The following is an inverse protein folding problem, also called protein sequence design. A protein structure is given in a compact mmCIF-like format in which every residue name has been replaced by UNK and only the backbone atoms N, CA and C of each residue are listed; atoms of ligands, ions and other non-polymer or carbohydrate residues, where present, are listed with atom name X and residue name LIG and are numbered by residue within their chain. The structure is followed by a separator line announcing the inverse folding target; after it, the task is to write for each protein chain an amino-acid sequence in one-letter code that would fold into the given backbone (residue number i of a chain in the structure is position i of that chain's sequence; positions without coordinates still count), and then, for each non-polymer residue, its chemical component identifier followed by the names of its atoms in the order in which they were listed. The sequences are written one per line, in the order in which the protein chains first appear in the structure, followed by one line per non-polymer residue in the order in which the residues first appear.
data_IF_139030598000
#
_entry.id   IF_139030598000
#
_cell.length_a   1.000
_cell.length_b   1.000
_cell.length_c   1.000
_cell.angle_alpha   90.00
_cell.angle_beta   90.00
_cell.angle_gamma   90.00
#
_symmetry.space_group_name_H-M   'P 1'
#
loop_
_entity.id
_entity.type
_entity.pdbx_description
1 polymer ?
#
# COMPACT_ATOMS: atom_id res chain seq x y z
N UNK A 1 -9.64 10.12 4.57
CA UNK A 1 -8.58 9.61 5.21
C UNK A 1 -9.14 10.14 7.09
N UNK A 2 -9.27 9.26 7.98
CA UNK A 2 -9.04 9.59 9.30
C UNK A 2 -7.67 10.05 9.29
N UNK A 3 -8.00 11.01 10.53
CA UNK A 3 -6.35 11.49 10.86
C UNK A 3 -6.05 10.33 11.76
N UNK A 4 -4.46 10.34 11.89
CA UNK A 4 -3.45 9.38 12.93
C UNK A 4 -3.75 10.22 13.73
N UNK A 5 -4.02 9.70 15.20
CA UNK A 5 -4.20 10.18 16.77
C UNK A 5 -2.42 10.72 16.76
N UNK A 6 -2.60 12.16 17.47
CA UNK A 6 -1.45 12.65 17.75
C UNK A 6 -0.69 11.89 18.96
N UNK A 7 0.90 11.76 18.83
CA UNK A 7 1.26 11.62 20.17
C UNK A 7 1.40 11.81 21.30
N UNK A 8 0.83 11.20 22.16
CA UNK A 8 0.95 11.76 23.82
C UNK A 8 2.49 10.96 24.42
N UNK A 9 3.24 12.49 24.75
CA UNK A 9 4.93 11.48 25.08
C UNK A 9 5.23 10.84 26.09
N UNK A 10 4.05 10.65 27.41
CA UNK A 10 3.83 10.00 28.03
C UNK A 10 3.40 8.27 28.14
N UNK A 11 3.09 7.98 27.12
CA UNK A 11 2.74 6.30 27.20
C UNK A 11 3.70 5.38 26.65
N UNK A 12 4.35 4.98 27.47
CA UNK A 12 5.10 3.69 27.62
C UNK A 12 4.57 2.79 26.55
N UNK A 13 4.12 1.97 25.44
CA UNK A 13 4.01 0.43 25.64
C UNK A 13 4.68 -0.22 25.80
N UNK A 14 4.59 -0.66 27.44
CA UNK A 14 4.92 -1.75 28.02
C UNK A 14 5.05 -3.20 27.22
N UNK A 15 6.29 -3.94 27.16
CA UNK A 15 6.24 -5.29 26.54
C UNK A 15 5.49 -6.35 27.28
N UNK A 16 5.38 -6.32 28.46
CA UNK A 16 4.11 -6.74 28.79
C UNK A 16 2.67 -6.61 28.36
N UNK A 17 2.23 -5.63 27.60
CA UNK A 17 1.27 -5.64 27.38
C UNK A 17 1.00 -6.05 25.81
N UNK A 18 1.63 -5.89 25.40
CA UNK A 18 1.60 -6.63 23.82
C UNK A 18 1.49 -8.63 24.29
N UNK A 19 2.34 -8.67 24.98
CA UNK A 19 2.11 -10.34 25.49
C UNK A 19 0.59 -10.59 26.15
N UNK A 20 -0.15 -9.79 26.63
CA UNK A 20 -1.01 -9.54 27.25
C UNK A 20 -2.37 -9.76 26.53
N UNK A 21 -1.92 -8.61 25.32
CA UNK A 21 -3.25 -8.61 24.06
C UNK A 21 -2.70 -10.35 23.35
N UNK A 22 -1.58 -10.48 23.61
CA UNK A 22 -1.57 -11.80 22.54
C UNK A 22 -2.13 -13.19 23.39
N UNK A 23 -2.00 -13.17 24.88
CA UNK A 23 -2.83 -14.39 25.21
C UNK A 23 -4.18 -14.17 25.74
N UNK A 24 -4.80 -13.04 25.08
CA UNK A 24 -6.18 -12.80 24.82
C UNK A 24 -6.74 -12.83 24.01
N UNK A 25 -5.86 -12.93 22.82
CA UNK A 25 -6.65 -13.22 21.41
C UNK A 25 -6.19 -15.08 21.31
N UNK A 26 -5.24 -15.37 21.57
CA UNK A 26 -5.31 -16.81 22.26
C UNK A 26 -6.42 -17.49 23.01
N UNK A 27 -7.05 -16.72 23.85
CA UNK A 27 -8.05 -17.09 24.49
C UNK A 27 -9.20 -16.47 23.98
N UNK A 28 -9.63 -16.29 23.06
CA UNK A 28 -11.04 -15.43 22.67
C UNK A 28 -11.39 -14.63 23.16
N UNK A 29 -11.02 -13.31 23.36
CA UNK A 29 -11.32 -12.56 23.34
C UNK A 29 -12.65 -12.22 22.58
N UNK A 30 -12.96 -11.22 23.37
CA UNK A 30 -14.98 -10.39 22.94
C UNK A 30 -14.77 -9.54 21.37
N UNK A 31 -15.11 -9.21 20.56
CA UNK A 31 -14.83 -7.96 19.64
C UNK A 31 -14.93 -6.75 20.32
N UNK A 32 -16.13 -6.45 21.42
CA UNK A 32 -15.44 -5.20 21.91
C UNK A 32 -14.04 -4.91 22.84
N UNK A 33 -13.81 -6.26 23.16
CA UNK A 33 -12.10 -6.18 23.97
C UNK A 33 -11.24 -5.70 22.59
N UNK A 34 -11.45 -6.32 21.64
CA UNK A 34 -10.28 -6.18 20.55
C UNK A 34 -10.71 -4.94 20.42
N UNK A 35 -11.72 -4.53 20.29
CA UNK A 35 -11.68 -3.09 19.45
C UNK A 35 -11.17 -2.27 20.56
N UNK A 36 -11.42 -2.50 22.02
CA UNK A 36 -10.81 -1.22 22.93
C UNK A 36 -9.12 -1.22 22.75
N UNK A 37 -8.88 -2.76 22.64
CA UNK A 37 -6.96 -3.19 22.64
C UNK A 37 -6.56 -2.13 21.70
N UNK A 38 -7.49 -2.58 20.29
CA UNK A 38 -7.43 -1.67 19.07
C UNK A 38 -7.20 -0.44 18.78
N UNK A 39 -8.26 0.43 20.08
CA UNK A 39 -8.29 2.12 20.11
C UNK A 39 -6.83 2.35 21.65
N UNK A 40 -6.63 1.49 22.13
CA UNK A 40 -5.95 1.72 22.76
C UNK A 40 -4.45 1.30 22.00
N UNK A 41 -4.17 1.12 21.06
CA UNK A 41 -3.13 0.37 20.10
C UNK A 41 -3.11 1.43 19.68
N UNK A 42 -4.22 2.56 18.70
CA UNK A 42 -4.45 2.99 17.60
C UNK A 42 -3.38 4.40 17.97
N UNK A 43 -3.38 4.94 19.34
CA UNK A 43 -2.30 6.03 19.74
C UNK A 43 -1.13 5.23 19.94
N UNK A 44 -0.69 4.23 20.20
CA UNK A 44 0.78 3.22 20.15
C UNK A 44 1.36 3.23 19.06
N UNK A 45 0.22 2.17 18.00
CA UNK A 45 0.64 1.77 16.86
C UNK A 45 1.72 2.68 16.16
N UNK A 46 1.82 4.09 16.24
CA UNK A 46 2.70 5.15 15.64
C UNK A 46 4.19 4.68 16.12
N UNK A 47 3.90 4.55 17.28
CA UNK A 47 5.32 4.40 18.41
C UNK A 47 5.67 3.11 18.11
N UNK A 48 5.23 1.63 18.10
CA UNK A 48 4.94 0.25 17.33
C UNK A 48 5.07 -0.13 16.40
N UNK A 49 5.47 1.21 15.32
CA UNK A 49 6.24 1.24 14.21
C UNK A 49 7.61 2.12 14.34
N UNK A 50 7.39 2.93 14.65
CA UNK A 50 8.80 3.69 15.14
C UNK A 50 10.09 3.26 15.90
N UNK A 51 10.04 2.29 17.19
CA UNK A 51 10.66 1.67 17.80
C UNK A 51 11.60 0.82 16.98
N UNK A 52 12.78 0.43 17.20
CA UNK A 52 13.92 0.06 16.89
C UNK A 52 13.72 -1.61 16.42
N UNK A 53 12.80 -1.96 16.51
CA UNK A 53 12.32 -3.49 16.31
C UNK A 53 11.47 -3.43 14.93
N UNK A 54 12.08 -4.55 14.57
CA UNK A 54 11.55 -4.97 13.12
C UNK A 54 10.23 -6.19 13.40
N UNK A 55 9.87 -6.47 14.76
CA UNK A 55 8.60 -7.36 15.04
C UNK A 55 7.35 -6.85 15.35
N UNK A 56 7.02 -5.25 14.89
CA UNK A 56 6.36 -4.61 15.73
C UNK A 56 4.80 -4.34 15.43
N UNK A 57 4.54 -5.49 14.57
CA UNK A 57 3.35 -5.20 14.90
C UNK A 57 2.68 -6.93 15.38
N UNK A 58 3.45 -7.79 16.22
CA UNK A 58 2.67 -9.00 16.17
C UNK A 58 2.27 -9.89 15.71
N UNK A 59 1.92 -9.46 14.09
CA UNK A 59 1.21 -10.36 12.74
C UNK A 59 2.27 -11.19 12.89
N UNK A 60 3.78 -10.91 12.83
CA UNK A 60 4.71 -12.00 12.60
C UNK A 60 4.65 -13.22 14.12
N UNK A 61 4.49 -12.81 14.79
CA UNK A 61 4.48 -13.67 16.33
C UNK A 61 3.18 -14.48 16.52
N UNK A 62 1.88 -14.05 15.29
CA UNK A 62 0.41 -14.79 15.27
C UNK A 62 0.77 -15.51 14.25
N UNK A 63 0.64 -17.01 15.10
CA UNK A 63 0.73 -18.16 14.05
C UNK A 63 -0.69 -18.54 13.29
N UNK A 64 -1.84 -18.09 14.15
CA UNK A 64 -2.96 -18.33 13.30
C UNK A 64 -3.56 -17.12 13.03
N UNK A 65 -4.25 -17.39 11.27
CA UNK A 65 -4.85 -16.23 10.54
C UNK A 65 -6.03 -15.82 10.68
N UNK A 66 -6.87 -16.69 11.67
CA UNK A 66 -8.03 -15.86 12.23
C UNK A 66 -7.60 -14.74 13.26
N UNK A 67 -6.71 -14.80 14.24
CA UNK A 67 -6.00 -13.57 14.79
C UNK A 67 -5.95 -12.72 14.33
N UNK A 68 -5.10 -12.79 13.20
CA UNK A 68 -4.56 -11.88 12.02
C UNK A 68 -5.90 -11.19 11.43
N UNK A 69 -6.27 -11.64 11.22
CA UNK A 69 -7.99 -11.12 10.46
C UNK A 69 -8.47 -9.88 11.08
N UNK A 70 -8.67 -10.44 12.74
CA UNK A 70 -9.21 -9.87 13.76
C UNK A 70 -8.36 -8.59 13.92
N UNK A 71 -7.06 -8.50 14.11
CA UNK A 71 -6.44 -7.43 14.08
C UNK A 71 -6.19 -6.65 12.77
N UNK A 72 -6.37 -7.20 11.54
CA UNK A 72 -6.40 -6.25 10.45
C UNK A 72 -7.50 -5.66 9.89
N UNK A 73 -9.22 -6.00 10.68
CA UNK A 73 -10.19 -5.50 10.48
C UNK A 73 -9.81 -4.33 11.41
N UNK A 74 -9.46 -4.33 12.49
CA UNK A 74 -9.08 -2.76 12.98
C UNK A 74 -7.97 -1.68 12.02
N UNK A 75 -7.13 -2.64 12.18
CA UNK A 75 -5.66 -1.87 11.47
C UNK A 75 -6.06 -1.21 10.11
N UNK A 76 -7.16 -2.32 9.13
CA UNK A 76 -7.15 -1.49 7.87
C UNK A 76 -7.86 -0.21 7.58
N UNK A 77 -8.45 0.27 8.11
CA UNK A 77 -9.24 1.64 8.19
C UNK A 77 -8.22 2.30 8.31
N UNK A 78 -6.78 2.32 8.77
CA UNK A 78 -5.88 3.65 9.33
C UNK A 78 -4.62 2.99 8.49
N UNK A 79 -4.72 1.70 7.52
CA UNK A 79 -3.67 1.54 7.07
C UNK A 79 -2.90 2.61 6.06
N UNK A 80 -3.72 3.40 5.49
CA UNK A 80 -3.28 4.66 4.35
C UNK A 80 -2.12 5.73 5.22
N UNK A 81 -2.94 5.78 6.64
CA UNK A 81 -2.49 6.89 7.23
C UNK A 81 -1.42 6.33 7.77
N UNK A 82 -1.24 5.38 8.30
CA UNK A 82 -0.16 4.59 8.44
C UNK A 82 1.06 4.50 7.45
N UNK A 83 0.47 4.19 6.25
CA UNK A 83 1.62 3.80 5.26
C UNK A 83 2.33 5.23 4.97
N UNK A 84 2.01 6.76 5.11
CA UNK A 84 2.40 7.82 4.78
C UNK A 84 3.50 8.21 6.15
N UNK A 85 3.31 7.71 7.20
CA UNK A 85 4.25 7.86 8.42
C UNK A 85 5.67 7.47 8.08
N UNK A 86 6.74 8.06 8.10
CA UNK A 86 8.37 8.13 8.17
C UNK A 86 8.80 6.39 8.74
N UNK A 87 8.43 5.92 9.92
CA UNK A 87 8.07 4.75 10.56
C UNK A 87 6.74 3.52 10.36
N UNK A 88 6.03 4.09 10.07
CA UNK A 88 4.50 3.21 9.76
C UNK A 88 4.78 2.65 8.68
N UNK A 89 5.13 3.12 7.64
CA UNK A 89 5.59 2.71 6.29
C UNK A 89 5.86 1.42 6.06
N UNK A 90 6.62 0.95 6.95
CA UNK A 90 7.39 -0.47 7.32
C UNK A 90 6.48 -1.14 7.99
N UNK A 91 5.84 -1.04 8.64
CA UNK A 91 4.55 -1.58 9.54
C UNK A 91 4.04 -1.75 8.16
N UNK A 92 2.66 -1.38 7.36
CA UNK A 92 2.14 -1.14 6.38
C UNK A 92 2.49 -1.80 5.67
N UNK A 93 3.88 -2.32 4.67
CA UNK A 93 4.27 -3.10 3.41
C UNK A 93 4.32 -4.40 4.22
N UNK A 94 4.91 -4.35 6.15
CA UNK A 94 5.19 -5.94 6.74
C UNK A 94 3.52 -6.40 6.51
N UNK A 95 2.12 -5.70 6.91
CA UNK A 95 1.06 -6.27 7.28
C UNK A 95 0.67 -6.53 5.76
N UNK A 96 0.98 -6.09 5.07
CA UNK A 96 0.44 -6.47 3.26
C UNK A 96 1.22 -7.35 2.90
N UNK A 97 3.01 -7.79 3.31
CA UNK A 97 3.25 -9.21 3.22
C UNK A 97 2.84 -10.32 3.47
N UNK A 98 1.99 -9.85 5.28
CA UNK A 98 1.26 -11.22 5.88
C UNK A 98 0.20 -11.41 5.81
N UNK A 99 -0.15 -10.77 4.89
CA UNK A 99 -1.70 -11.19 4.22
C UNK A 99 -1.95 -12.51 2.94
N UNK A 100 -1.99 -13.49 3.58
CA UNK A 100 -2.63 -14.67 2.79
C UNK A 100 -3.56 -15.14 2.51
N UNK A 101 -4.83 -15.08 3.42
CA UNK A 101 -6.41 -15.24 3.30
C UNK A 101 -6.65 -14.26 2.23
N UNK A 102 -7.84 -14.63 1.77
CA UNK A 102 -8.45 -14.12 0.74
C UNK A 102 -9.36 -13.33 1.33
N UNK A 103 -9.84 -13.38 2.72
CA UNK A 103 -10.74 -11.81 3.42
C UNK A 103 -9.55 -10.95 3.75
N UNK A 104 -8.51 -11.13 4.37
CA UNK A 104 -7.46 -9.75 4.78
C UNK A 104 -6.81 -9.67 3.27
N UNK A 105 -6.74 -10.03 2.02
CA UNK A 105 -6.64 -9.49 1.28
C UNK A 105 -7.36 -8.59 0.78
N UNK A 106 -8.71 -8.56 0.56
CA UNK A 106 -9.66 -7.85 0.10
C UNK A 106 -10.40 -7.51 1.69
N UNK A 107 -9.86 -6.83 2.53
CA UNK A 107 -9.89 -6.00 3.57
C UNK A 107 -8.82 -4.84 3.23
N UNK A 108 -7.23 -5.51 2.69
CA UNK A 108 -6.48 -4.45 2.87
C UNK A 108 -6.90 -3.39 1.15
N UNK A 109 -7.21 -4.35 0.14
CA UNK A 109 -7.47 -3.54 -1.25
C UNK A 109 -9.13 -2.83 -0.56
N UNK A 110 -9.45 -3.32 -0.07
CA UNK A 110 -11.34 -2.06 0.25
C UNK A 110 -10.86 -0.92 1.08
N UNK A 111 -9.63 -1.44 1.93
CA UNK A 111 -9.24 0.58 2.47
C UNK A 111 -8.47 1.06 2.12
N UNK A 112 -7.25 0.71 0.72
CA UNK A 112 -6.30 1.01 0.39
C UNK A 112 -6.69 1.58 -1.25
N UNK A 113 -7.72 0.85 -1.68
CA UNK A 113 -8.66 1.62 -2.85
C UNK A 113 -8.83 3.02 -2.88
N UNK A 114 -9.59 3.37 -2.24
CA UNK A 114 -9.65 4.98 -2.16
C UNK A 114 -8.72 6.02 -1.93
N UNK A 115 -7.61 5.57 -1.32
CA UNK A 115 -6.55 6.07 -1.03
C UNK A 115 -4.65 6.32 -2.38
N UNK A 116 -4.76 5.34 -3.30
CA UNK A 116 -3.96 5.08 -4.32
C UNK A 116 -3.59 6.61 -4.56
N UNK A 117 -4.24 7.52 -5.35
CA UNK A 117 -3.67 8.86 -5.92
C UNK A 117 -3.56 9.51 -4.01
N UNK A 118 -3.14 9.20 -3.34
CA UNK A 118 -3.00 10.46 -1.79
C UNK A 118 -1.32 9.11 -1.89
N UNK A 119 -1.43 8.31 -1.64
CA UNK A 119 -0.88 7.11 -1.69
C UNK A 119 0.98 7.50 -2.44
N UNK A 120 0.01 7.66 -3.72
CA UNK A 120 1.27 7.63 -4.90
C UNK A 120 1.97 8.72 -4.83
N UNK A 121 0.94 9.78 -4.60
CA UNK A 121 1.98 11.28 -4.45
C UNK A 121 2.83 11.23 -3.27
N UNK A 122 2.60 10.76 -2.21
CA UNK A 122 3.47 10.72 -0.98
C UNK A 122 5.01 9.80 -1.03
N UNK A 123 5.62 10.43 -0.30
CA UNK A 123 7.09 9.96 -0.37
C UNK A 123 7.35 8.72 0.44
N UNK A 124 6.40 8.56 1.04
CA UNK A 124 6.65 7.19 1.85
C UNK A 124 5.52 5.88 1.61
N UNK A 125 3.83 6.65 1.28
CA UNK A 125 3.42 5.92 1.00
C UNK A 125 3.50 5.36 -0.53
N UNK A 126 4.23 5.63 -1.61
CA UNK A 126 4.19 5.09 -2.70
C UNK A 126 4.69 3.67 -3.04
N UNK A 127 5.54 3.27 -1.29
CA UNK A 127 6.00 1.84 -1.35
C UNK A 127 4.54 1.09 -0.81
N UNK A 128 3.86 1.38 -0.17
CA UNK A 128 3.05 0.73 0.20
C UNK A 128 1.64 0.25 -0.64
N UNK A 129 1.59 1.33 -1.63
CA UNK A 129 0.50 0.74 -2.86
C UNK A 129 1.52 -0.29 -4.04
N UNK A 130 3.22 0.07 -4.16
CA UNK A 130 3.77 -1.11 -5.30
C UNK A 130 3.95 -2.22 -4.01
N UNK A 131 3.71 -2.89 -2.94
CA UNK A 131 3.62 -3.61 -2.24
C UNK A 131 2.71 -4.27 -2.54
N UNK A 132 1.50 -3.60 -2.46
CA UNK A 132 0.33 -4.49 -3.25
C UNK A 132 0.06 -5.34 -4.51
N UNK A 133 0.98 -4.85 -5.50
CA UNK A 133 1.75 -5.49 -6.49
C UNK A 133 1.51 -7.32 -6.63
N UNK A 134 1.99 -7.55 -5.16
CA UNK A 134 2.42 -8.94 -4.99
C UNK A 134 1.11 -9.89 -4.87
N UNK A 135 0.10 -8.94 -4.32
CA UNK A 135 -1.35 -9.62 -4.29
C UNK A 135 -1.49 -10.28 -6.19
N UNK A 136 -0.95 -9.75 -6.89
CA UNK A 136 -1.23 -10.33 -7.97
C UNK A 136 -3.14 -9.96 -8.81
N UNK A 137 -3.13 -10.23 -10.18
CA UNK A 137 -4.99 -10.14 -10.72
C UNK A 137 -5.28 -11.18 -10.08
N UNK A 138 -6.69 -11.09 -9.70
CA UNK A 138 -7.37 -9.65 -9.90
C UNK A 138 -6.95 -8.51 -8.89
N UNK A 139 -6.45 -9.15 -7.70
CA UNK A 139 -6.39 -8.13 -6.64
C UNK A 139 -5.87 -7.01 -6.21
N UNK A 140 -4.95 -6.81 -7.59
CA UNK A 140 -4.04 -6.14 -7.57
C UNK A 140 -4.75 -4.31 -8.20
N UNK A 141 -5.75 -4.80 -8.83
CA UNK A 141 -6.63 -4.05 -10.08
C UNK A 141 -6.77 -2.92 -9.67
N UNK A 142 -7.34 -2.94 -8.48
CA UNK A 142 -8.11 -1.30 -7.70
C UNK A 142 -6.39 -0.18 -7.46
N UNK A 143 -5.13 -0.75 -8.13
CA UNK A 143 -3.80 0.18 -7.87
C UNK A 143 -4.22 1.00 -9.51
N UNK A 144 -4.40 -0.17 -10.46
CA UNK A 144 -4.23 0.44 -11.75
C UNK A 144 -6.03 1.10 -12.27
N UNK A 145 -6.84 1.17 -11.30
CA UNK A 145 -8.39 1.83 -11.78
C UNK A 145 -8.32 3.33 -11.09
N UNK A 146 -7.04 3.08 -9.59
CA UNK A 146 -7.03 4.06 -9.39
C UNK A 146 -5.84 5.29 -9.32
N UNK A 147 -4.84 4.59 -10.22
CA UNK A 147 -3.56 5.34 -11.32
C UNK A 147 -5.08 6.19 -12.31
N UNK A 148 -5.51 5.27 -13.43
CA UNK A 148 -6.84 5.89 -14.37
C UNK A 148 -7.42 6.87 -14.25
N UNK A 149 -7.75 6.50 -13.02
CA UNK A 149 -9.04 7.59 -12.80
C UNK A 149 -8.42 9.48 -12.38
N UNK A 150 -6.68 8.88 -11.58
CA UNK A 150 -6.28 10.10 -11.51
C UNK A 150 -5.18 10.34 -11.90
N UNK A 151 -5.42 10.25 -13.47
CA UNK A 151 -4.12 9.96 -14.19
C UNK A 151 -3.15 11.26 -14.04
N UNK A 152 -3.77 12.11 -14.54
CA UNK A 152 -2.78 13.66 -14.64
C UNK A 152 -2.70 14.12 -13.86
N UNK A 153 -3.33 14.20 -12.33
CA UNK A 153 -3.05 14.56 -10.72
C UNK A 153 -1.60 13.70 -10.66
N UNK A 154 -1.65 12.34 -10.53
CA UNK A 154 -0.21 11.57 -10.27
C UNK A 154 0.81 11.76 -11.39
N UNK A 155 0.73 11.98 -12.37
CA UNK A 155 1.34 12.09 -13.53
C UNK A 155 2.68 13.19 -13.21
N UNK A 156 1.57 14.11 -12.63
CA UNK A 156 2.21 15.38 -12.21
C UNK A 156 2.83 15.66 -11.11
N UNK A 157 2.85 14.78 -10.40
CA UNK A 157 3.40 14.69 -8.91
C UNK A 157 4.87 14.02 -8.84
N UNK A 158 5.98 14.66 -8.34
CA UNK A 158 6.91 13.89 -8.58
C UNK A 158 7.34 12.77 -7.65
N UNK A 159 6.65 12.54 -6.65
CA UNK A 159 6.66 11.06 -6.35
C UNK A 159 5.62 10.00 -7.49
N UNK A 160 4.03 10.52 -7.70
CA UNK A 160 3.64 10.04 -8.48
C UNK A 160 3.92 9.53 -9.96
N UNK A 161 4.68 10.62 -10.46
CA UNK A 161 4.85 10.18 -12.19
C UNK A 161 5.95 8.71 -12.04
N UNK A 162 6.86 9.31 -10.81
CA UNK A 162 7.89 7.92 -10.99
C UNK A 162 7.10 6.89 -9.97
N UNK A 163 5.97 6.52 -9.43
CA UNK A 163 5.42 5.62 -8.75
C UNK A 163 5.10 4.59 -10.28
N UNK A 164 3.91 5.62 -11.09
CA UNK A 164 3.11 5.10 -12.36
C UNK A 164 4.74 4.36 -13.13
N UNK A 165 5.49 5.21 -13.62
CA UNK A 165 7.14 4.45 -14.40
C UNK A 165 7.28 2.89 -13.48
N UNK A 166 7.35 2.88 -12.20
CA UNK A 166 7.77 1.48 -11.54
C UNK A 166 6.85 0.50 -11.66
N UNK A 167 5.94 0.82 -11.23
CA UNK A 167 4.45 0.14 -11.18
C UNK A 167 4.60 -0.27 -12.86
N UNK A 168 4.05 0.41 -13.67
CA UNK A 168 3.99 -0.46 -15.22
C UNK A 168 5.31 -1.15 -15.67
N UNK A 169 6.36 -0.67 -15.09
CA UNK A 169 7.90 -1.51 -15.35
C UNK A 169 7.79 -2.68 -14.29
N UNK A 170 7.12 -2.98 -13.57
CA UNK A 170 7.09 -3.98 -12.81
C UNK A 170 6.77 -5.63 -13.45
N UNK A 171 7.44 -6.34 -13.38
CA UNK A 171 7.36 -8.01 -13.50
C UNK A 171 5.69 -8.47 -13.33
N UNK A 172 4.97 -8.01 -11.90
CA UNK A 172 4.29 -8.51 -11.71
C UNK A 172 2.67 -7.53 -12.38
N UNK A 173 3.27 -6.91 -13.61
CA UNK A 173 1.79 -6.61 -13.94
C UNK A 173 1.56 -6.99 -15.48
N UNK A 174 0.24 -7.06 -15.47
CA UNK A 174 0.01 -7.93 -16.95
C UNK A 174 -0.09 -7.11 -17.82
N UNK A 175 0.64 -7.33 -19.51
CA UNK A 175 0.30 -6.23 -20.57
C UNK A 175 -0.77 -5.63 -20.82
N UNK A 176 -2.39 -6.01 -20.01
CA UNK A 176 -3.30 -5.78 -20.30
C UNK A 176 -3.39 -4.32 -18.84
N UNK A 177 -3.41 -4.43 -18.08
CA UNK A 177 -2.95 -3.45 -17.40
C UNK A 177 -2.10 -2.02 -17.27
N UNK A 178 -0.81 -3.26 -18.42
CA UNK A 178 0.18 -2.10 -18.57
C UNK A 178 -0.75 -0.88 -19.98
N UNK A 179 -1.19 -1.14 -20.88
CA UNK A 179 -1.87 -0.65 -21.92
C UNK A 179 -3.08 -0.01 -21.62
N UNK A 180 -4.17 -0.37 -20.36
CA UNK A 180 -4.99 0.06 -19.72
C UNK A 180 -4.06 1.75 -18.95
N UNK A 181 -3.04 1.58 -18.33
CA UNK A 181 -2.74 2.66 -17.67
C UNK A 181 -1.59 3.86 -18.95
N UNK A 182 -0.89 2.88 -19.62
CA UNK A 182 -0.54 3.86 -21.05
C UNK A 182 -1.22 4.56 -21.69
N UNK A 183 -3.16 3.69 -21.67
CA UNK A 183 -4.01 4.56 -22.79
C UNK A 183 -4.45 6.17 -21.69
N UNK A 184 -5.00 6.06 -20.41
CA UNK A 184 -4.65 7.00 -19.25
C UNK A 184 -3.65 8.39 -19.50
N UNK A 185 -2.50 7.26 -19.81
CA UNK A 185 -1.29 8.67 -19.73
C UNK A 185 -1.25 9.24 -21.24
N UNK A 186 -1.51 8.57 -22.35
CA UNK A 186 -1.54 9.00 -23.51
C UNK A 186 -3.02 9.92 -23.62
N UNK A 187 -4.03 9.90 -23.32
CA UNK A 187 -5.25 10.62 -22.95
C UNK A 187 -5.21 11.78 -22.49
N UNK A 188 -3.83 12.04 -21.29
CA UNK A 188 -3.54 13.05 -20.96
C UNK A 188 -2.33 13.90 -21.50
N UNK A 189 -2.03 13.55 -22.47
CA UNK A 189 -0.30 13.81 -23.21
C UNK A 189 -0.69 15.20 -22.88
N UNK A 190 -1.08 16.05 -23.64
CA UNK A 190 -0.83 17.17 -23.79
C UNK A 190 -1.01 18.32 -22.58
N UNK A 191 -1.95 17.94 -21.55
CA UNK A 191 -1.41 18.10 -20.21
C UNK A 191 -0.60 17.92 -19.75
N UNK A 192 0.21 16.93 -19.50
CA UNK A 192 1.56 16.30 -18.64
C UNK A 192 3.01 16.59 -19.57
N UNK A 193 2.50 16.92 -20.81
CA UNK A 193 3.99 17.85 -21.55
C UNK A 193 4.05 18.69 -20.95
N UNK A 194 3.37 19.82 -20.50
CA UNK A 194 3.47 21.21 -20.11
C UNK A 194 3.92 21.21 -18.40
N UNK A 195 4.16 19.66 -18.02
CA UNK A 195 4.51 19.28 -16.72
C UNK A 195 6.00 18.91 -16.71
N UNK A 196 6.54 19.45 -16.21
CA UNK A 196 8.50 18.81 -15.96
C UNK A 196 8.03 17.19 -15.76
N UNK A 197 7.91 16.67 -14.30
CA UNK A 197 6.94 15.07 -14.49
C UNK A 197 6.40 14.54 -15.42
N UNK A 198 5.31 15.27 -15.40
CA UNK A 198 4.74 14.48 -16.98
C UNK A 198 5.00 14.51 -18.47
N UNK A 199 6.45 15.27 -18.77
CA UNK A 199 7.14 14.95 -19.35
C UNK A 199 8.10 13.63 -19.40
N UNK A 200 8.61 13.63 -17.84
CA UNK A 200 9.51 12.65 -17.77
C UNK A 200 8.52 11.55 -18.53
N UNK A 201 7.81 11.22 -17.51
CA UNK A 201 6.89 10.08 -17.98
C UNK A 201 6.10 10.00 -19.21
N UNK A 202 6.38 10.65 -20.14
CA UNK A 202 5.59 10.72 -21.51
C UNK A 202 6.81 10.46 -22.35
N UNK A 203 8.02 10.88 -22.13
CA UNK A 203 9.61 10.62 -22.73
C UNK A 203 9.83 9.14 -22.19
N UNK A 204 9.08 8.57 -20.99
CA UNK A 204 9.67 7.07 -20.56
C UNK A 204 8.35 5.71 -21.08
N UNK A 205 7.17 6.52 -21.44
CA UNK A 205 6.18 5.69 -22.19
C UNK A 205 6.73 5.54 -23.84
N UNK A 206 7.25 6.58 -24.17
CA UNK A 206 7.42 6.25 -25.84
C UNK A 206 8.85 5.67 -26.25
N UNK A 207 10.27 5.73 -25.03
CA UNK A 207 10.82 4.68 -25.30
C UNK A 207 11.24 3.76 -24.52
N UNK A 208 9.94 2.92 -23.98
CA UNK A 208 9.10 1.64 -23.76
C UNK A 208 8.39 1.02 -24.47
N UNK A 209 7.69 2.06 -25.05
CA UNK A 209 7.03 1.22 -26.70
C UNK A 209 7.68 0.98 -27.79
N UNK A 210 8.99 1.19 -27.72
CA UNK A 210 10.12 0.87 -28.51
C UNK A 210 10.54 -0.17 -27.97
N UNK A 211 10.90 -0.72 -26.90
CA UNK A 211 11.91 -1.53 -26.53
C UNK A 211 9.91 -3.09 -26.50
N UNK A 212 8.72 -2.66 -26.15
CA UNK A 212 7.70 -3.76 -26.25
C UNK A 212 7.43 -4.02 -28.15
N UNK A 213 8.21 -3.20 -28.78
CA UNK A 213 7.70 -3.54 -30.36
C UNK A 213 9.09 -4.80 -31.13
N UNK A 214 10.04 -4.42 -30.10
CA UNK A 214 11.50 -5.40 -30.28
C UNK A 214 11.44 -7.26 -29.82
N UNK A 215 10.69 -6.97 -29.07
CA UNK A 215 10.25 -8.62 -28.31
C UNK A 215 9.28 -9.31 -28.76
N UNK A 216 8.76 -8.63 -29.68
CA UNK A 216 7.35 -9.31 -30.67
C UNK A 216 8.54 -9.59 -32.10
N UNK A 217 9.27 -9.56 -32.49
CA UNK A 217 10.05 -9.93 -33.20
C UNK A 217 11.49 -11.16 -32.99
N UNK A 218 11.22 -11.13 -32.04
CA UNK A 218 12.35 -12.42 -31.92
C UNK A 218 11.62 -13.80 -31.27
N UNK A 219 9.71 -14.10 -31.07
CA UNK A 219 9.42 -15.26 -31.32
C UNK A 219 8.66 -14.76 -32.78
N UNK A 220 9.12 -15.03 -33.89
CA UNK A 220 9.25 -15.36 -35.28
C UNK A 220 10.32 -15.88 -36.16
N UNK A 221 10.79 -16.21 -35.85
CA UNK A 221 12.15 -17.21 -36.64
C UNK A 221 12.22 -18.77 -35.96
#
# INVERSE_FOLDING_TARGET
MPPVPEFNTDRKVRPLRLREIKKGLDNGLLLTEIESIAQECMEEIVELCSGKSKNMCGMNELDNEDTKLLLLQIIAPYLASIGIHKNGTWAAQKIIDLAHTEEQVELICSHLSPCVPLLLLDSFGNYVVQRCLRMGYPRNQFIFDGIVDNCLVIGQGRFGSRSIRTIIGSPLVTKEQQIYVASAIIQNSMLLSINPNGCILLNWLLDSSKLLDQVSHVHSN
#
